data_IF_931241450452
#
_entry.id   IF_931241450452
#
_cell.length_a   1.000
_cell.length_b   1.000
_cell.length_c   1.000
_cell.angle_alpha   90.00
_cell.angle_beta   90.00
_cell.angle_gamma   90.00
#
_symmetry.space_group_name_H-M   'P 1'
#
loop_
_entity.id
_entity.type
_entity.pdbx_description
1 polymer ?
#
# COMPACT_ATOMS: atom_id res chain seq x y z
N UNK A 1 -1.22 -15.97 -18.82
CA UNK A 1 0.12 -15.52 -18.60
C UNK A 1 0.55 -16.48 -17.14
N UNK A 2 1.98 -17.07 -17.23
CA UNK A 2 1.83 -17.66 -15.81
C UNK A 2 1.75 -16.61 -14.59
N UNK A 3 1.42 -16.88 -13.96
CA UNK A 3 1.63 -15.92 -12.42
C UNK A 3 3.03 -15.80 -11.82
N UNK A 4 2.83 -14.42 -11.88
CA UNK A 4 4.82 -13.93 -11.33
C UNK A 4 4.77 -13.18 -9.76
N UNK A 5 5.46 -13.03 -8.90
CA UNK A 5 5.41 -12.00 -8.16
C UNK A 5 5.73 -10.82 -8.58
N UNK A 6 5.73 -9.90 -7.99
CA UNK A 6 6.08 -8.56 -8.17
C UNK A 6 6.43 -7.94 -7.26
N UNK A 7 7.59 -7.29 -6.88
CA UNK A 7 8.09 -6.97 -5.59
C UNK A 7 8.87 -5.87 -5.39
N UNK A 8 8.04 -4.51 -4.64
CA UNK A 8 8.65 -3.44 -4.43
C UNK A 8 9.57 -3.44 -3.16
N UNK A 9 10.85 -2.43 -3.38
CA UNK A 9 11.53 -2.53 -2.39
C UNK A 9 11.94 -0.97 -1.83
N UNK A 10 12.82 -0.66 -0.64
CA UNK A 10 12.61 0.68 0.18
C UNK A 10 13.46 1.54 -0.91
N UNK A 11 14.42 0.84 -1.32
CA UNK A 11 15.19 1.70 -2.70
C UNK A 11 15.80 3.13 -2.02
N UNK A 12 16.41 4.24 -3.16
CA UNK A 12 16.60 5.62 -2.44
C UNK A 12 17.44 5.85 -3.51
N UNK A 13 18.55 7.17 -3.16
CA UNK A 13 19.24 7.80 -3.86
C UNK A 13 20.40 6.90 -4.42
N UNK A 14 21.15 6.63 -3.44
CA UNK A 14 22.23 5.59 -3.49
C UNK A 14 21.77 4.17 -3.54
N UNK A 15 20.89 4.00 -3.67
CA UNK A 15 20.23 2.34 -4.72
C UNK A 15 19.29 2.15 -5.65
N UNK A 16 20.60 3.76 -6.39
CA UNK A 16 18.94 3.47 -7.58
C UNK A 16 18.56 2.99 -8.56
N UNK A 17 19.64 1.43 -8.53
CA UNK A 17 19.46 0.19 -9.20
C UNK A 17 18.06 -0.71 -8.94
N UNK A 18 18.06 -0.28 -7.44
CA UNK A 18 16.84 -1.29 -7.21
C UNK A 18 15.63 -0.47 -6.89
N UNK A 19 15.89 0.95 -7.42
CA UNK A 19 14.27 1.47 -7.48
C UNK A 19 13.60 1.09 -8.71
N UNK A 20 12.88 0.06 -8.80
CA UNK A 20 11.85 -0.88 -9.65
C UNK A 20 11.27 -1.23 -9.01
N UNK A 21 9.94 -1.89 -9.62
CA UNK A 21 9.44 -3.39 -9.07
C UNK A 21 10.32 -4.43 -9.59
N UNK A 22 10.63 -5.24 -8.75
CA UNK A 22 11.54 -6.86 -9.23
C UNK A 22 10.45 -8.06 -9.65
N UNK A 23 10.39 -8.73 -10.90
CA UNK A 23 9.38 -9.66 -10.73
C UNK A 23 10.66 -11.18 -10.16
N UNK A 24 9.58 -11.94 -9.76
CA UNK A 24 10.26 -13.17 -9.97
C UNK A 24 9.05 -14.34 -9.69
N UNK A 25 9.45 -15.20 -10.08
CA UNK A 25 8.83 -16.94 -10.43
C UNK A 25 8.21 -17.07 -9.57
N UNK A 26 7.10 -18.26 -9.80
CA UNK A 26 6.61 -19.10 -9.00
C UNK A 26 6.96 -19.88 -8.29
N UNK A 27 8.88 -19.66 -8.16
CA UNK A 27 9.31 -20.77 -7.82
C UNK A 27 10.37 -20.13 -6.68
N UNK A 28 10.22 -18.58 -7.19
CA UNK A 28 11.23 -17.60 -6.44
C UNK A 28 12.63 -17.07 -7.04
N UNK A 29 12.55 -17.09 -8.45
CA UNK A 29 13.75 -16.96 -9.08
C UNK A 29 13.50 -15.90 -9.77
N UNK A 30 14.69 -14.54 -9.30
CA UNK A 30 14.38 -13.29 -10.31
C UNK A 30 14.35 -13.18 -11.92
N UNK A 31 13.21 -12.94 -12.43
CA UNK A 31 13.21 -12.65 -14.01
C UNK A 31 13.65 -11.73 -14.60
N UNK A 32 12.97 -10.46 -14.49
CA UNK A 32 13.46 -9.47 -14.75
C UNK A 32 12.79 -8.21 -13.54
N UNK A 33 12.91 -6.95 -14.32
CA UNK A 33 12.62 -5.59 -13.35
C UNK A 33 10.77 -5.28 -14.20
N UNK A 34 10.32 -4.76 -13.72
CA UNK A 34 8.54 -4.50 -14.21
C UNK A 34 8.60 -3.47 -14.84
N UNK A 35 9.94 -2.64 -14.32
CA UNK A 35 9.15 -0.91 -15.13
C UNK A 35 10.34 -1.07 -16.08
N UNK A 36 10.37 -0.50 -17.20
CA UNK A 36 10.97 -0.22 -18.31
C UNK A 36 11.50 1.14 -17.97
N UNK A 37 12.50 1.61 -17.77
CA UNK A 37 13.11 2.81 -16.95
C UNK A 37 13.04 3.88 -18.69
N UNK A 38 13.43 3.12 -19.82
CA UNK A 38 14.04 3.63 -20.83
C UNK A 38 12.87 4.37 -21.35
N UNK A 39 11.27 4.41 -21.10
CA UNK A 39 10.32 5.05 -21.64
C UNK A 39 10.15 6.24 -20.61
N UNK A 40 10.64 6.34 -20.02
CA UNK A 40 10.19 7.72 -18.90
C UNK A 40 11.16 9.02 -19.72
N UNK A 41 9.77 10.06 -19.22
CA UNK A 41 10.29 11.12 -19.86
C UNK A 41 11.67 11.66 -19.34
N UNK A 42 12.47 12.50 -19.82
CA UNK A 42 13.33 13.22 -19.25
C UNK A 42 13.07 14.43 -18.38
N UNK A 43 14.01 13.65 -17.09
CA UNK A 43 13.47 14.39 -15.27
C UNK A 43 13.18 13.44 -14.29
N UNK A 44 12.05 12.50 -14.87
CA UNK A 44 11.44 11.40 -14.38
C UNK A 44 12.63 10.19 -14.11
N UNK A 45 12.54 10.31 -12.43
CA UNK A 45 13.21 9.36 -11.93
C UNK A 45 12.66 8.36 -10.93
N UNK A 46 12.57 6.87 -11.14
CA UNK A 46 12.13 5.88 -9.80
C UNK A 46 13.01 6.47 -8.81
N UNK A 47 12.23 6.56 -7.18
CA UNK A 47 12.74 6.96 -6.29
C UNK A 47 11.99 6.20 -4.75
N UNK A 48 12.24 5.05 -4.36
CA UNK A 48 12.03 4.76 -3.05
C UNK A 48 9.87 4.06 -3.78
N UNK A 49 10.01 3.40 -4.79
CA UNK A 49 8.70 2.84 -4.79
C UNK A 49 8.02 1.74 -3.81
N UNK A 50 6.89 2.59 -3.50
CA UNK A 50 6.12 2.26 -2.48
C UNK A 50 5.24 1.21 -2.89
N UNK A 51 3.91 1.02 -2.23
CA UNK A 51 2.83 0.50 -3.20
C UNK A 51 2.39 0.57 -4.30
N UNK A 52 1.83 -0.47 -5.19
CA UNK A 52 1.55 -0.55 -6.07
C UNK A 52 0.21 -1.32 -6.73
N UNK A 53 -0.69 -0.76 -7.41
CA UNK A 53 -1.92 -1.78 -7.51
C UNK A 53 -2.21 -0.98 -9.56
N UNK A 54 -3.27 -2.38 -10.03
CA UNK A 54 -3.27 -2.53 -11.23
C UNK A 54 -4.71 -1.78 -11.02
N UNK A 55 -5.11 -0.64 -11.60
CA UNK A 55 -6.43 0.36 -11.85
C UNK A 55 -7.42 -0.25 -12.62
N UNK A 56 -8.38 0.46 -12.39
CA UNK A 56 -10.01 -0.01 -13.08
C UNK A 56 -9.91 -0.43 -14.55
N UNK A 57 -8.90 0.47 -14.99
CA UNK A 57 -8.23 0.36 -16.24
C UNK A 57 -7.11 -0.47 -16.75
N UNK A 58 -6.86 -1.37 -15.88
CA UNK A 58 -5.55 -2.45 -16.55
C UNK A 58 -4.27 -1.68 -16.03
N UNK A 59 -4.20 -0.38 -16.05
CA UNK A 59 -2.99 -0.23 -15.85
C UNK A 59 -2.12 0.08 -14.56
N UNK A 60 -0.98 -0.18 -14.25
CA UNK A 60 -0.33 -0.13 -13.06
C UNK A 60 0.05 1.33 -12.65
N UNK A 61 -0.40 1.21 -11.58
CA UNK A 61 0.01 2.47 -10.91
C UNK A 61 0.83 2.37 -9.52
N UNK A 62 1.87 3.18 -9.60
CA UNK A 62 3.03 2.54 -8.88
C UNK A 62 3.53 4.30 -7.84
N UNK A 63 3.71 3.68 -6.75
CA UNK A 63 3.85 5.44 -5.92
C UNK A 63 5.35 5.36 -6.09
N UNK A 64 5.83 6.78 -6.19
CA UNK A 64 7.35 7.14 -6.47
C UNK A 64 7.46 8.17 -5.22
N UNK A 65 7.84 7.82 -4.10
CA UNK A 65 7.45 8.68 -2.99
C UNK A 65 8.73 9.15 -2.09
N UNK A 66 10.16 9.45 -2.92
CA UNK A 66 10.91 10.19 -2.12
C UNK A 66 11.18 11.83 -2.98
N UNK A 67 11.16 12.82 -1.56
CA UNK A 67 10.76 13.99 -1.95
C UNK A 67 10.24 14.50 -2.60
N UNK A 68 10.53 15.66 -3.84
CA UNK A 68 10.28 16.23 -4.94
C UNK A 68 9.55 15.51 -5.86
N UNK A 69 9.90 13.81 -5.70
CA UNK A 69 9.12 12.92 -6.53
C UNK A 69 8.19 12.17 -5.94
N UNK A 70 7.37 13.26 -5.45
CA UNK A 70 6.16 12.51 -4.51
C UNK A 70 5.10 12.46 -5.50
N UNK A 71 4.69 11.09 -5.92
CA UNK A 71 4.18 11.06 -7.31
C UNK A 71 3.49 9.55 -7.48
N UNK A 72 1.92 9.72 -7.72
CA UNK A 72 1.92 8.34 -8.32
C UNK A 72 1.90 8.04 -9.60
N UNK A 73 2.77 7.41 -10.48
CA UNK A 73 3.10 7.40 -11.84
C UNK A 73 2.17 5.93 -12.26
N UNK A 74 1.80 6.16 -13.42
CA UNK A 74 0.75 4.99 -14.68
C UNK A 74 1.93 4.79 -15.28
N UNK A 75 2.15 3.20 -15.37
CA UNK A 75 2.35 2.82 -16.79
C UNK A 75 1.44 1.49 -17.30
N UNK A 76 1.88 1.67 -18.95
CA UNK A 76 0.92 0.63 -19.35
C UNK A 76 0.64 -0.52 -18.71
N UNK A 77 -0.80 -1.51 -18.45
CA UNK A 77 -1.09 -2.57 -18.04
C UNK A 77 -0.23 -3.79 -19.33
N UNK A 78 -0.63 -3.30 -20.79
CA UNK A 78 0.57 -4.63 -21.23
C UNK A 78 1.68 -4.43 -21.35
N UNK A 79 2.56 -5.94 -21.29
CA UNK A 79 4.01 -5.76 -21.24
C UNK A 79 4.55 -5.40 -22.51
N UNK A 80 5.94 -5.00 -22.69
CA UNK A 80 6.43 -4.65 -24.12
C UNK A 80 6.77 -5.82 -24.79
N UNK A 81 7.73 -6.52 -25.78
CA UNK A 81 9.09 -7.15 -26.07
C UNK A 81 9.73 -7.38 -24.81
N UNK A 82 10.39 -6.56 -24.03
CA UNK A 82 10.95 -7.08 -22.94
C UNK A 82 10.19 -7.67 -21.56
N UNK A 83 9.36 -7.90 -21.85
CA UNK A 83 7.91 -8.22 -20.61
C UNK A 83 8.30 -6.69 -19.50
N UNK A 84 8.34 -5.47 -19.77
CA UNK A 84 7.77 -4.96 -18.98
C UNK A 84 6.93 -3.95 -19.45
N UNK A 85 6.57 -3.12 -17.89
CA UNK A 85 5.22 -2.51 -18.51
C UNK A 85 6.01 -1.03 -19.16
N UNK A 86 5.50 -0.19 -20.21
CA UNK A 86 6.04 1.17 -20.08
C UNK A 86 5.51 2.02 -19.77
N UNK A 87 5.99 3.71 -19.23
CA UNK A 87 5.32 4.24 -19.21
C UNK A 87 4.07 5.23 -19.79
N UNK A 88 3.16 5.41 -18.98
CA UNK A 88 2.14 5.97 -19.45
C UNK A 88 1.45 7.78 -19.48
N UNK A 89 2.10 8.61 -18.06
CA UNK A 89 1.49 9.70 -17.73
C UNK A 89 2.22 9.63 -16.30
N UNK A 90 3.14 10.63 -15.33
CA UNK A 90 2.69 10.85 -14.19
C UNK A 90 1.34 11.36 -13.95
N UNK A 91 0.32 10.31 -13.33
CA UNK A 91 -1.19 10.62 -12.95
C UNK A 91 -0.91 11.52 -11.60
N UNK A 92 -0.65 11.34 -10.81
CA UNK A 92 -0.59 11.99 -9.41
C UNK A 92 0.42 12.86 -9.21
N UNK A 93 0.78 13.98 -9.35
CA UNK A 93 2.22 15.09 -8.92
C UNK A 93 1.43 15.81 -7.61
N UNK A 94 2.87 16.02 -6.72
CA UNK A 94 3.03 16.89 -6.14
C UNK A 94 2.97 18.31 -6.26
N UNK A 95 2.23 19.44 -6.19
CA UNK A 95 3.01 20.80 -6.47
C UNK A 95 2.42 21.45 -5.35
N UNK A 96 3.24 22.47 -4.66
CA UNK A 96 3.47 23.57 -3.57
C UNK A 96 1.67 23.72 -3.06
N UNK A 97 1.09 23.87 -4.20
CA UNK A 97 0.01 24.67 -4.05
C UNK A 97 -1.30 24.17 -4.27
N UNK A 98 -1.10 23.42 -5.61
CA UNK A 98 -2.17 22.73 -6.08
C UNK A 98 -2.82 21.34 -5.57
N UNK A 99 -1.49 20.76 -4.66
CA UNK A 99 -1.67 19.26 -4.60
C UNK A 99 -0.69 18.99 -3.51
N UNK A 100 -0.53 19.88 -2.53
CA UNK A 100 0.62 19.91 -1.46
C UNK A 100 0.42 18.54 -0.09
N UNK A 101 -0.72 18.04 -0.60
CA UNK A 101 -1.41 16.76 0.50
C UNK A 101 -0.52 15.42 -0.09
N UNK A 102 -0.14 14.91 -1.36
CA UNK A 102 1.18 13.93 -1.47
C UNK A 102 2.46 14.63 -1.46
N UNK A 103 2.60 13.79 -0.28
CA UNK A 103 4.52 14.08 0.17
C UNK A 103 5.11 12.89 0.90
N UNK A 104 5.86 12.18 0.24
CA UNK A 104 5.88 10.95 0.95
C UNK A 104 5.07 9.99 0.66
N UNK A 105 4.36 9.66 -0.47
CA UNK A 105 3.14 8.72 -0.54
C UNK A 105 3.45 7.26 -0.38
N UNK A 106 2.79 6.57 0.31
CA UNK A 106 3.11 5.05 0.96
C UNK A 106 2.67 4.18 0.14
N UNK A 107 1.20 4.19 0.60
CA UNK A 107 0.04 3.20 -0.86
C UNK A 107 -1.03 3.89 -1.35
N UNK A 108 -1.70 3.22 -2.56
CA UNK A 108 -2.12 4.04 -3.34
C UNK A 108 -3.67 2.61 -3.44
N UNK A 109 -4.79 2.60 -3.77
CA UNK A 109 -5.98 1.79 -4.06
C UNK A 109 -7.15 2.97 -4.63
N UNK A 110 -7.64 1.64 -5.46
CA UNK A 110 -9.09 2.19 -6.25
C UNK A 110 -9.95 1.94 -5.26
N UNK A 111 -11.19 3.21 -5.05
CA UNK A 111 -13.02 2.38 -4.77
C UNK A 111 -13.29 1.71 -5.87
N UNK A 112 -14.52 1.48 -5.51
CA UNK A 112 -15.29 1.04 -6.77
C UNK A 112 -16.33 1.43 -7.75
N UNK A 113 -16.14 3.07 -7.49
CA UNK A 113 -16.01 4.02 -8.58
C UNK A 113 -15.02 4.75 -9.38
N UNK A 114 -13.71 3.83 -9.26
CA UNK A 114 -12.51 4.05 -9.68
C UNK A 114 -11.38 5.04 -9.37
N UNK A 115 -11.95 5.46 -8.39
CA UNK A 115 -11.56 6.82 -7.72
C UNK A 115 -10.03 6.70 -7.21
N UNK A 116 -9.07 7.01 -7.20
CA UNK A 116 -7.87 7.02 -6.65
C UNK A 116 -7.49 7.44 -5.14
N UNK A 117 -7.21 6.89 -4.07
CA UNK A 117 -6.82 7.31 -2.73
C UNK A 117 -5.43 6.98 -2.55
N UNK A 118 -4.29 7.50 -1.72
CA UNK A 118 -3.04 7.73 -1.29
C UNK A 118 -3.53 8.32 -0.22
N UNK A 119 -2.27 7.53 0.34
CA UNK A 119 -2.02 7.76 1.97
C UNK A 119 -0.45 8.60 2.22
N UNK A 120 -0.44 9.59 2.99
CA UNK A 120 1.19 10.23 2.46
C UNK A 120 1.70 10.25 3.67
N UNK A 121 3.24 9.58 4.05
CA UNK A 121 3.93 9.87 5.66
C UNK A 121 3.76 11.14 5.88
N UNK A 122 4.67 11.75 5.04
CA UNK A 122 4.94 13.55 5.78
C UNK A 122 3.92 14.29 6.18
N UNK A 123 2.79 14.12 5.02
CA UNK A 123 1.34 15.04 5.72
C UNK A 123 0.32 14.08 6.67
N UNK A 124 0.51 12.67 6.99
CA UNK A 124 -0.21 12.37 7.67
C UNK A 124 -1.77 11.86 7.49
N UNK A 125 -1.58 12.17 5.95
CA UNK A 125 -3.64 12.52 5.70
C UNK A 125 -3.40 10.97 4.57
N UNK A 126 -4.70 10.87 3.98
CA UNK A 126 -5.04 10.37 2.29
C UNK A 126 -5.90 11.35 1.88
N UNK A 127 -5.44 11.33 0.54
CA UNK A 127 -5.99 12.39 -0.59
C UNK A 127 -6.67 11.31 -2.00
N UNK A 128 -7.95 12.10 -2.08
CA UNK A 128 -8.66 11.50 -3.43
C UNK A 128 -8.58 12.53 -4.79
N UNK A 129 -8.41 11.88 -5.01
CA UNK A 129 -7.96 11.86 -6.86
C UNK A 129 -8.96 11.62 -7.86
N UNK A 130 -9.55 12.11 -8.74
CA UNK A 130 -10.06 11.60 -10.03
C UNK A 130 -9.19 10.61 -11.00
N UNK A 131 -10.23 9.40 -10.65
CA UNK A 131 -10.17 8.14 -11.32
C UNK A 131 -9.68 8.07 -13.10
N UNK A 132 -9.01 7.37 -13.25
CA UNK A 132 -8.60 7.16 -14.95
C UNK A 132 -9.78 7.31 -15.89
N UNK A 133 -11.25 6.64 -15.52
CA UNK A 133 -12.28 6.98 -16.26
C UNK A 133 -13.42 7.52 -15.56
N UNK A 134 -12.72 8.77 -14.58
CA UNK A 134 -13.84 9.86 -13.87
C UNK A 134 -14.68 10.74 -15.33
N UNK A 135 -15.68 11.01 -14.88
CA UNK A 135 -16.41 12.17 -15.52
C UNK A 135 -16.82 13.28 -14.59
N UNK A 136 -16.39 13.29 -14.02
CA UNK A 136 -16.56 14.89 -12.69
C UNK A 136 -15.56 15.74 -12.85
N UNK A 137 -14.43 15.17 -13.05
CA UNK A 137 -13.32 16.08 -12.91
C UNK A 137 -11.60 15.04 -13.92
N UNK A 138 -11.10 15.79 -14.16
CA UNK A 138 -9.73 15.89 -14.70
C UNK A 138 -8.94 14.67 -13.88
N UNK A 139 -8.57 13.30 -14.69
CA UNK A 139 -7.80 12.58 -14.18
C UNK A 139 -6.67 12.93 -13.56
N UNK A 140 -6.33 12.17 -12.28
CA UNK A 140 -5.45 12.64 -11.48
C UNK A 140 -5.16 14.12 -10.64
N UNK A 141 -6.09 14.36 -10.85
CA UNK A 141 -6.39 15.62 -10.14
C UNK A 141 -7.66 15.55 -8.56
N UNK A 142 -7.11 16.43 -7.71
CA UNK A 142 -7.97 16.61 -6.44
C UNK A 142 -9.24 16.43 -6.44
N UNK A 143 -9.77 15.49 -5.98
CA UNK A 143 -11.23 15.67 -6.28
C UNK A 143 -11.38 16.98 -4.56
N UNK A 144 -13.07 17.39 -4.78
CA UNK A 144 -13.44 18.36 -3.78
C UNK A 144 -13.38 17.79 -2.51
N UNK A 145 -13.01 18.47 -1.39
CA UNK A 145 -13.31 17.91 0.06
C UNK A 145 -14.83 17.39 0.67
N UNK A 146 -14.94 16.18 0.99
CA UNK A 146 -16.06 15.30 1.28
C UNK A 146 -17.20 16.30 2.33
N UNK A 147 -17.95 16.51 2.06
CA UNK A 147 -19.37 16.99 2.87
C UNK A 147 -19.14 16.63 4.24
N UNK A 148 -18.80 17.51 5.40
CA UNK A 148 -19.32 17.48 7.07
C UNK A 148 -18.00 16.88 7.25
N UNK A 149 -16.66 17.00 6.54
CA UNK A 149 -15.42 16.38 7.05
C UNK A 149 -14.79 18.08 7.79
N UNK A 150 -14.60 17.40 9.17
CA UNK A 150 -13.83 18.08 10.45
C UNK A 150 -12.93 18.85 9.79
N UNK A 151 -13.02 20.56 9.57
CA UNK A 151 -12.07 20.89 8.67
C UNK A 151 -11.41 21.59 10.00
N UNK A 152 -11.63 21.64 11.11
CA UNK A 152 -11.07 22.05 11.81
C UNK A 152 -11.36 23.61 11.67
N UNK A 153 -9.71 24.81 12.61
CA UNK A 153 -9.30 26.18 11.70
C UNK A 153 -8.79 26.35 10.65
N UNK A 154 -8.29 25.10 9.85
CA UNK A 154 -7.60 25.84 8.84
C UNK A 154 -7.84 25.24 7.83
N UNK A 155 -7.03 25.64 6.86
CA UNK A 155 -7.86 25.13 5.21
C UNK A 155 -7.01 24.01 4.85
N UNK A 156 -7.38 22.51 4.52
CA UNK A 156 -7.34 21.38 4.35
C UNK A 156 -6.57 21.85 3.13
N UNK A 157 -5.82 20.86 2.86
CA UNK A 157 -5.06 20.63 1.47
C UNK A 157 -5.86 19.97 0.55
N UNK A 158 -6.24 20.26 -0.95
CA UNK A 158 -7.03 19.87 -2.29
C UNK A 158 -7.11 18.15 -2.02
N UNK A 159 -7.78 17.63 -1.93
CA UNK A 159 -8.48 16.23 -2.21
C UNK A 159 -8.08 15.53 -0.58
N UNK A 160 -8.31 16.05 0.10
CA UNK A 160 -8.27 15.68 1.30
C UNK A 160 -9.65 15.23 1.77
N UNK A 161 -9.56 13.67 1.89
CA UNK A 161 -10.02 12.88 2.41
C UNK A 161 -10.20 12.67 3.79
N UNK A 162 -9.19 12.07 4.48
CA UNK A 162 -8.84 12.07 5.73
C UNK A 162 -7.53 12.64 6.03
N UNK A 163 -7.74 13.82 7.20
CA UNK A 163 -6.66 14.64 7.39
C UNK A 163 -5.72 14.27 8.46
N UNK A 164 -4.80 15.15 8.35
CA UNK A 164 -4.06 14.68 9.65
C UNK A 164 -4.35 14.81 11.00
N UNK A 165 -4.14 14.28 11.71
CA UNK A 165 -4.52 14.72 13.65
C UNK A 165 -3.85 16.28 13.95
N UNK A 166 -2.88 16.61 13.18
CA UNK A 166 -2.61 18.40 13.24
C UNK A 166 -3.61 18.93 12.74
N UNK A 167 -3.95 18.79 11.85
CA UNK A 167 -5.68 19.55 11.24
C UNK A 167 -6.84 19.01 11.90
N UNK A 168 -6.63 17.97 12.37
CA UNK A 168 -8.25 17.76 12.36
C UNK A 168 -8.43 17.07 13.82
N UNK A 169 -9.44 17.12 14.76
CA UNK A 169 -9.12 16.03 16.45
C UNK A 169 -9.85 14.67 15.84
N UNK A 170 -10.08 14.29 15.19
CA UNK A 170 -10.24 12.89 14.51
C UNK A 170 -8.62 12.41 13.38
N UNK A 171 -8.12 13.27 13.04
CA UNK A 171 -7.26 12.99 12.17
C UNK A 171 -5.71 11.50 12.37
N UNK A 172 -5.44 11.63 11.39
CA UNK A 172 -4.35 10.57 11.05
C UNK A 172 -2.96 10.46 12.21
N UNK A 173 -2.32 9.95 12.64
CA UNK A 173 -1.18 10.40 13.67
C UNK A 173 0.03 9.74 12.78
N UNK A 174 0.50 8.83 11.78
CA UNK A 174 1.08 8.44 10.99
C UNK A 174 0.82 7.20 10.17
N UNK A 175 -0.15 7.73 9.04
CA UNK A 175 -0.57 7.15 8.29
C UNK A 175 0.27 6.03 7.03
N UNK A 176 -0.38 4.41 7.01
CA UNK A 176 1.03 3.35 6.68
C UNK A 176 -0.29 2.94 5.54
N UNK A 177 -0.57 1.69 5.22
CA UNK A 177 -1.37 1.06 4.34
C UNK A 177 -2.91 1.37 5.07
N UNK A 178 -3.77 1.52 3.47
CA UNK A 178 -4.96 1.76 3.50
C UNK A 178 -5.88 0.67 2.76
N UNK A 179 -6.83 0.22 3.12
CA UNK A 179 -7.44 -0.45 1.66
C UNK A 179 -9.30 -0.24 1.77
N UNK A 180 -10.02 -0.69 0.77
CA UNK A 180 -11.05 -0.62 1.16
C UNK A 180 -11.73 -2.12 1.36
N UNK A 181 -12.51 -2.15 2.46
CA UNK A 181 -13.32 -3.14 2.75
C UNK A 181 -14.28 -3.56 1.91
N UNK A 182 -15.35 -4.19 1.67
CA UNK A 182 -16.29 -5.05 0.98
C UNK A 182 -17.66 -4.31 1.20
N UNK A 183 -17.79 -3.56 1.91
CA UNK A 183 -18.83 -2.51 1.92
C UNK A 183 -18.61 -0.95 1.83
N UNK A 184 -17.28 -0.73 1.14
CA UNK A 184 -16.79 -0.26 0.46
C UNK A 184 -15.60 1.14 1.71
N UNK A 185 -15.77 0.54 3.19
CA UNK A 185 -15.65 1.62 4.13
C UNK A 185 -13.96 1.42 3.64
N UNK A 186 -13.27 3.06 4.08
CA UNK A 186 -11.71 2.32 4.19
C UNK A 186 -11.31 2.22 5.61
N UNK A 187 -10.05 1.05 5.23
CA UNK A 187 -9.13 0.81 6.60
C UNK A 187 -7.83 1.19 6.32
N UNK A 188 -6.92 2.26 7.45
CA UNK A 188 -6.27 2.84 7.88
C UNK A 188 -5.55 2.30 8.56
N UNK A 189 -4.57 1.75 8.47
CA UNK A 189 -3.39 1.31 9.55
C UNK A 189 -2.73 2.94 9.48
N UNK A 190 -3.10 3.04 11.19
CA UNK A 190 -2.30 4.33 11.84
C UNK A 190 -1.49 3.98 12.95
N UNK A 191 0.07 4.35 12.32
CA UNK A 191 1.18 3.48 12.96
C UNK A 191 1.76 4.15 14.49
N UNK A 192 1.47 4.92 14.59
CA UNK A 192 1.54 6.05 15.81
C UNK A 192 0.28 5.88 16.49
N UNK A 193 -0.80 5.43 15.92
CA UNK A 193 -1.96 5.02 17.37
C UNK A 193 -1.57 3.82 17.29
N UNK A 194 -0.82 3.08 16.92
CA UNK A 194 -1.06 1.22 17.38
C UNK A 194 -2.36 1.01 16.63
N UNK A 195 -3.08 1.32 16.07
CA UNK A 195 -4.60 0.61 15.49
C UNK A 195 -4.40 1.10 13.80
N UNK A 196 -5.82 0.03 13.87
CA UNK A 196 -6.25 0.30 12.29
C UNK A 196 -7.69 0.82 12.50
N UNK A 197 -7.71 1.63 11.95
CA UNK A 197 -9.16 2.40 12.25
C UNK A 197 -10.32 2.57 11.20
N UNK A 198 -11.67 2.91 11.20
CA UNK A 198 -12.51 2.48 10.00
C UNK A 198 -12.99 3.91 9.71
N UNK A 199 -13.04 3.72 8.69
CA UNK A 199 -13.35 5.54 8.13
C UNK A 199 -14.57 4.96 6.57
N UNK A 200 -15.86 6.21 6.64
CA UNK A 200 -17.11 5.72 5.97
C UNK A 200 -16.24 6.76 4.68
N UNK A 201 -16.77 5.60 3.91
CA UNK A 201 -16.06 5.84 1.78
C UNK A 201 -16.45 7.39 1.79
N UNK A 202 -17.54 7.24 1.85
CA UNK A 202 -18.42 8.68 1.51
C UNK A 202 -18.24 10.08 2.05
N UNK A 203 -17.91 9.97 3.56
CA UNK A 203 -17.64 11.09 4.46
C UNK A 203 -15.86 11.08 4.87
N UNK A 204 -14.93 10.27 4.64
CA UNK A 204 -14.41 10.07 5.44
C UNK A 204 -14.10 10.80 7.07
N UNK A 205 -15.44 10.15 7.18
CA UNK A 205 -15.70 10.32 8.88
C UNK A 205 -14.97 9.22 9.62
N UNK A 206 -14.29 9.38 10.60
CA UNK A 206 -14.26 8.00 11.79
C UNK A 206 -15.25 7.22 12.18
N UNK A 207 -15.20 6.26 11.81
CA UNK A 207 -16.23 5.11 12.61
C UNK A 207 -15.69 4.90 13.93
N UNK A 208 -14.96 4.40 13.98
CA UNK A 208 -14.41 3.16 15.24
C UNK A 208 -12.91 2.93 14.57
N UNK A 209 -12.15 2.22 15.67
CA UNK A 209 -11.05 1.34 15.89
C UNK A 209 -11.49 0.44 15.71
N UNK A 210 -10.88 -0.31 14.86
CA UNK A 210 -10.99 -2.26 14.30
C UNK A 210 -10.05 -2.96 15.05
N UNK A 211 -8.89 -2.93 15.31
CA UNK A 211 -8.16 -3.46 15.49
C UNK A 211 -6.87 -2.70 16.41
N UNK A 212 -6.31 -2.65 17.90
CA UNK A 212 -5.98 -1.45 18.68
C UNK A 212 -4.53 -2.56 19.60
N UNK A 213 -4.04 -1.79 20.38
CA UNK A 213 -2.99 -2.27 21.30
C UNK A 213 -3.75 -2.81 22.03
N UNK A 214 -4.82 -3.10 22.19
CA UNK A 214 -5.85 -4.09 23.43
C UNK A 214 -5.77 -5.27 22.65
N UNK A 215 -5.61 -5.01 21.34
CA UNK A 215 -5.58 -6.27 20.68
C UNK A 215 -3.79 -7.30 20.18
N UNK A 216 -2.89 -6.15 21.18
CA UNK A 216 -1.75 -6.81 21.09
C UNK A 216 -0.81 -6.07 19.26
N UNK A 217 -1.28 -5.21 19.21
CA UNK A 217 -0.95 -4.21 17.86
C UNK A 217 -0.35 -3.02 18.17
N UNK A 218 1.05 -3.26 17.41
CA UNK A 218 2.20 -2.23 17.60
C UNK A 218 2.65 -1.75 16.40
N UNK A 219 2.81 -0.60 16.29
CA UNK A 219 3.06 -0.65 14.78
C UNK A 219 2.63 -0.75 13.81
N UNK A 220 1.64 -0.58 13.23
CA UNK A 220 0.75 -1.57 11.98
C UNK A 220 1.49 -1.04 10.92
N UNK A 221 2.07 -1.57 10.12
CA UNK A 221 2.38 -1.12 8.92
C UNK A 221 1.43 -1.39 7.27
N UNK A 222 1.44 -2.75 7.72
CA UNK A 222 0.91 -3.44 6.21
C UNK A 222 -1.04 -4.20 6.64
N UNK A 223 -1.66 -4.03 5.58
CA UNK A 223 -2.84 -4.82 6.09
C UNK A 223 -3.19 -5.65 4.43
N UNK A 224 -3.93 -6.84 4.66
CA UNK A 224 -4.83 -7.62 3.70
C UNK A 224 -5.85 -8.13 3.79
N UNK A 225 -6.63 -7.82 3.35
CA UNK A 225 -7.83 -8.42 3.18
C UNK A 225 -8.01 -9.77 2.57
N UNK A 226 -8.40 -11.18 3.24
CA UNK A 226 -8.93 -12.10 2.73
C UNK A 226 -9.35 -11.74 1.26
N UNK A 227 -9.50 -12.80 0.16
CA UNK A 227 -10.30 -12.77 -0.76
C UNK A 227 -11.85 -13.28 -0.57
N UNK A 228 -12.31 -14.12 0.67
CA UNK A 228 -13.25 -13.92 0.72
C UNK A 228 -13.98 -13.06 1.84
N UNK A 229 -13.32 -12.08 1.77
CA UNK A 229 -13.62 -10.90 3.22
C UNK A 229 -13.83 -11.33 4.37
N UNK A 230 -13.55 -12.47 4.86
CA UNK A 230 -13.73 -12.89 6.38
C UNK A 230 -12.82 -12.20 7.18
N UNK A 231 -11.56 -11.84 6.83
CA UNK A 231 -10.45 -11.71 7.12
C UNK A 231 -9.48 -11.00 7.09
N UNK A 232 -9.06 -9.88 8.05
CA UNK A 232 -8.13 -8.89 8.15
C UNK A 232 -7.04 -9.13 8.55
N UNK A 233 -5.91 -9.37 7.60
CA UNK A 233 -4.31 -9.61 8.44
C UNK A 233 -4.03 -7.99 8.35
N UNK A 234 -3.08 -8.05 9.92
CA UNK A 234 -2.62 -6.58 10.16
C UNK A 234 -0.99 -6.84 10.20
N UNK A 235 -0.22 -6.53 10.01
CA UNK A 235 1.15 -6.92 9.73
C UNK A 235 1.34 -5.76 11.13
N UNK A 236 1.84 -6.19 12.44
CA UNK A 236 2.63 -5.61 13.56
C UNK A 236 3.88 -5.44 13.45
N UNK A 237 4.57 -4.35 12.98
CA UNK A 237 5.97 -4.26 12.86
C UNK A 237 6.83 -3.72 14.17
N UNK A 238 6.16 -3.44 15.22
CA UNK A 238 6.74 -3.48 16.40
C UNK A 238 7.18 -4.32 17.10
N UNK A 239 6.13 -5.82 17.00
CA UNK A 239 6.17 -6.88 17.67
C UNK A 239 6.60 -7.83 16.75
N UNK A 240 7.47 -7.91 15.66
CA UNK A 240 7.45 -8.57 14.38
C UNK A 240 6.30 -9.74 14.11
N UNK A 241 4.99 -9.58 14.51
CA UNK A 241 3.99 -10.37 14.17
C UNK A 241 2.77 -10.14 13.13
N UNK A 242 2.07 -10.85 13.29
CA UNK A 242 0.69 -10.80 12.34
C UNK A 242 -0.50 -11.27 12.88
N UNK A 243 -1.39 -10.01 13.20
CA UNK A 243 -2.73 -10.19 13.41
C UNK A 243 -3.94 -10.43 12.57
N UNK A 244 -4.62 -11.19 13.08
CA UNK A 244 -5.65 -11.65 11.97
C UNK A 244 -6.97 -11.32 13.01
N UNK A 245 -7.88 -10.14 12.59
CA UNK A 245 -9.26 -10.03 12.81
C UNK A 245 -10.38 -10.44 12.02
N UNK A 246 -11.13 -11.32 12.72
CA UNK A 246 -12.43 -11.90 12.08
C UNK A 246 -13.00 -11.12 12.00
N UNK A 247 -13.45 -10.16 10.51
CA UNK A 247 -14.69 -9.88 10.35
C UNK A 247 -16.12 -9.79 10.96
N UNK A 248 -16.30 -11.07 10.65
CA UNK A 248 -17.88 -11.28 11.10
C UNK A 248 -18.05 -11.82 12.51
N UNK A 249 -17.23 -11.91 13.36
CA UNK A 249 -17.05 -12.20 14.85
C UNK A 249 -17.11 -10.90 15.40
N UNK A 250 -15.67 -9.97 15.25
CA UNK A 250 -15.12 -8.86 15.61
C UNK A 250 -14.26 -9.21 16.69
N UNK A 251 -13.83 -10.36 16.35
CA UNK A 251 -12.25 -10.57 17.20
C UNK A 251 -11.28 -10.53 16.78
N UNK A 252 -10.13 -9.92 17.36
CA UNK A 252 -8.64 -10.29 16.99
C UNK A 252 -7.81 -11.56 17.35
N UNK A 253 -7.07 -11.61 16.76
CA UNK A 253 -5.74 -12.60 17.18
C UNK A 253 -4.32 -12.60 16.61
N UNK A 254 -3.51 -13.27 17.74
CA UNK A 254 -2.10 -13.60 16.61
C UNK A 254 -2.23 -14.74 16.10
N UNK A 255 -2.17 -14.38 14.61
CA UNK A 255 -1.58 -15.21 13.57
C UNK A 255 -0.42 -15.74 13.70
N UNK A 256 0.24 -15.06 12.91
CA UNK A 256 2.01 -15.36 13.12
C UNK A 256 2.22 -15.08 14.41
N UNK A 257 2.79 -15.29 15.50
CA UNK A 257 3.43 -15.16 16.11
C UNK A 257 4.85 -14.31 16.36
N UNK A 258 5.21 -13.37 17.07
CA UNK A 258 6.59 -12.53 16.92
C UNK A 258 7.82 -13.12 16.72
N UNK A 259 8.28 -12.55 15.61
CA UNK A 259 9.34 -13.38 14.74
C UNK A 259 9.01 -14.90 14.16
N UNK A 260 8.11 -15.57 14.02
CA UNK A 260 7.87 -16.75 13.53
C UNK A 260 8.36 -17.32 12.40
N UNK A 261 9.36 -18.02 12.29
CA UNK A 261 9.82 -18.63 11.05
C UNK A 261 10.72 -17.40 10.56
N UNK A 262 11.69 -16.71 11.18
CA UNK A 262 12.42 -15.21 10.94
C UNK A 262 11.83 -13.85 10.63
N UNK A 263 10.31 -14.00 11.24
CA UNK A 263 10.05 -12.91 10.61
C UNK A 263 10.70 -11.74 11.41
N UNK A 264 11.03 -10.49 10.50
CA UNK A 264 11.05 -9.43 11.31
C UNK A 264 10.52 -7.64 10.16
N UNK A 265 10.11 -6.83 10.95
CA UNK A 265 9.05 -6.13 10.15
C UNK A 265 8.07 -6.81 9.09
N UNK A 266 7.36 -7.19 9.19
CA UNK A 266 5.99 -7.58 8.30
C UNK A 266 5.59 -6.54 7.66
N UNK A 267 5.82 -6.42 6.43
CA UNK A 267 5.49 -5.71 5.24
C UNK A 267 3.92 -6.21 4.36
N UNK A 268 4.54 -6.11 3.17
CA UNK A 268 3.83 -6.53 2.05
C UNK A 268 3.20 -8.14 2.17
N UNK A 269 1.67 -8.22 2.18
CA UNK A 269 1.48 -9.65 2.60
C UNK A 269 0.21 -10.28 1.39
N UNK A 270 0.82 -11.54 0.40
CA UNK A 270 -0.22 -12.28 -0.75
C UNK A 270 -0.53 -13.12 -0.27
N UNK A 271 -1.90 -14.05 -0.79
CA UNK A 271 -2.26 -15.30 -0.92
C UNK A 271 -1.37 -15.93 -2.35
N UNK A 272 -0.84 -16.71 -2.28
CA UNK A 272 -0.62 -17.64 -3.11
C UNK A 272 -1.38 -18.95 -3.81
N UNK A 273 -1.39 -19.08 -4.98
CA UNK A 273 -2.07 -20.13 -5.97
C UNK A 273 -1.89 -21.68 -4.74
N UNK A 274 -1.34 -21.75 -3.97
CA UNK A 274 -0.71 -22.99 -3.25
C UNK A 274 -1.11 -22.92 -2.04
N UNK A 275 -1.84 -22.29 -1.73
CA UNK A 275 -2.73 -21.47 -0.71
C UNK A 275 -1.73 -21.02 0.34
N UNK A 276 -0.88 -20.57 0.41
CA UNK A 276 0.08 -19.88 1.79
C UNK A 276 0.40 -18.70 1.56
N UNK A 277 0.06 -18.17 2.36
CA UNK A 277 0.68 -16.76 2.86
C UNK A 277 1.99 -16.38 2.89
N UNK A 278 2.35 -15.57 1.65
CA UNK A 278 3.66 -14.96 1.50
C UNK A 278 3.73 -13.38 2.20
N UNK A 279 4.50 -13.26 2.64
CA UNK A 279 4.76 -11.89 3.57
C UNK A 279 6.28 -11.30 3.54
N UNK A 280 6.41 -10.45 3.03
CA UNK A 280 7.33 -9.73 2.70
C UNK A 280 8.32 -9.52 4.09
N UNK A 281 9.32 -9.98 4.68
CA UNK A 281 10.22 -9.86 5.79
C UNK A 281 11.08 -8.86 5.88
N UNK A 282 10.65 -7.61 6.17
CA UNK A 282 11.82 -6.56 5.86
C UNK A 282 12.96 -6.55 6.16
N UNK A 283 13.16 -6.68 7.64
CA UNK A 283 14.54 -6.35 8.21
C UNK A 283 15.55 -7.24 7.65
N UNK A 284 14.64 -8.23 7.49
CA UNK A 284 15.39 -10.10 7.28
C UNK A 284 15.65 -10.16 6.17
N UNK A 285 15.28 -9.11 4.98
CA UNK A 285 15.34 -8.84 3.59
C UNK A 285 14.80 -10.13 2.79
N UNK A 286 13.37 -10.95 3.24
CA UNK A 286 13.18 -12.03 2.61
C UNK A 286 11.72 -11.80 2.60
N UNK A 287 11.53 -13.01 1.69
CA UNK A 287 9.70 -13.36 1.34
C UNK A 287 9.76 -14.67 1.91
N UNK A 288 8.78 -14.67 3.64
CA UNK A 288 8.59 -15.64 4.00
C UNK A 288 7.20 -16.08 3.83
N UNK A 289 7.01 -17.73 3.80
CA UNK A 289 5.52 -18.41 3.76
C UNK A 289 4.87 -19.10 4.98
N UNK A 290 3.32 -18.50 4.90
CA UNK A 290 3.00 -19.20 6.60
C UNK A 290 1.78 -19.51 5.67
N UNK A 291 1.09 -20.94 6.66
CA UNK A 291 0.35 -21.41 6.55
C UNK A 291 -1.17 -20.52 6.65
N UNK A 292 -2.24 -20.29 5.72
CA UNK A 292 -3.37 -19.67 5.88
C UNK A 292 -4.17 -19.73 7.17
N UNK A 293 -4.17 -21.35 7.59
CA UNK A 293 -5.52 -21.68 8.14
C UNK A 293 -4.38 -21.44 9.69
N UNK A 294 -3.09 -21.82 9.77
CA UNK A 294 -2.87 -21.93 11.13
C UNK A 294 -1.72 -20.85 11.33
N UNK A 295 -1.62 -20.20 10.31
CA UNK A 295 0.02 -19.04 10.51
C UNK A 295 0.94 -19.32 10.89
N UNK A 296 1.25 -20.61 10.85
CA UNK A 296 2.29 -21.79 10.86
C UNK A 296 3.90 -21.34 9.64
N UNK A 297 4.77 -20.85 9.85
CA UNK A 297 6.18 -20.71 9.09
C UNK A 297 5.96 -22.41 8.10
N UNK A 298 6.12 -21.98 6.90
CA UNK A 298 6.11 -23.28 5.77
C UNK A 298 7.53 -23.01 5.13
N UNK A 299 8.35 -24.18 5.70
CA UNK A 299 9.47 -24.59 5.01
C UNK A 299 10.61 -23.49 5.18
N UNK A 300 11.68 -23.13 4.16
CA UNK A 300 12.75 -22.25 4.05
C UNK A 300 12.34 -21.00 3.47
N UNK A 301 12.07 -19.76 3.63
CA UNK A 301 12.25 -18.62 2.82
C UNK A 301 12.04 -18.68 1.53
N UNK A 302 11.05 -18.41 1.18
CA UNK A 302 10.27 -18.78 -0.35
C UNK A 302 11.63 -17.65 -0.99
N UNK A 303 11.73 -16.80 -0.78
CA UNK A 303 12.95 -15.93 -1.14
C UNK A 303 14.04 -15.41 0.05
N UNK A 304 15.27 -15.42 -0.38
CA UNK A 304 16.35 -15.35 0.60
C UNK A 304 17.25 -14.12 0.13
N UNK A 305 18.10 -13.84 0.87
CA UNK A 305 19.31 -12.95 0.35
C UNK A 305 19.01 -11.16 -0.57
N UNK A 306 17.30 -10.55 -0.28
CA UNK A 306 16.69 -9.91 -0.93
C UNK A 306 18.17 -8.34 -1.05
N UNK A 307 18.07 -7.73 -2.14
CA UNK A 307 18.97 -6.65 -2.15
C UNK A 307 18.87 -6.13 -1.48
N UNK A 308 17.52 -5.50 -0.66
CA UNK A 308 17.01 -4.37 -0.10
C UNK A 308 16.38 -4.80 0.86
N UNK A 309 15.38 -3.96 1.47
CA UNK A 309 13.98 -4.18 2.25
C UNK A 309 12.55 -4.57 1.51
N UNK A 310 12.14 -5.66 1.51
CA UNK A 310 10.82 -5.51 0.55
C UNK A 310 10.09 -5.04 0.94
N UNK A 311 9.03 -3.67 0.39
CA UNK A 311 7.87 -3.47 1.19
C UNK A 311 6.28 -4.08 0.75
N UNK A 312 6.48 -4.11 -0.61
CA UNK A 312 5.29 -4.14 -0.98
C UNK A 312 5.19 -5.46 -2.49
N UNK A 313 4.24 -6.44 -1.84
CA UNK A 313 4.14 -8.05 -3.08
C UNK A 313 2.81 -8.09 -3.32
N UNK A 314 2.98 -8.71 -4.41
CA UNK A 314 1.64 -8.55 -5.25
C UNK A 314 1.63 -9.73 -6.07
N UNK A 315 1.10 -10.92 -6.16
CA UNK A 315 0.79 -12.16 -7.26
C UNK A 315 0.13 -11.52 -8.61
N UNK A 316 0.63 -11.52 -9.29
CA UNK A 316 0.24 -11.05 -10.76
C UNK A 316 -0.20 -12.30 -11.80
N UNK A 317 -0.59 -12.37 -12.65
CA UNK A 317 -1.69 -13.18 -13.77
C UNK A 317 -3.10 -13.59 -13.85
#
# INVERSE_FOLDING_TARGET
MPKEWYVSFHGGEEKASLNNIHVYSTDGKQLRKALNKKSLPGGTKLRELRGFVFGPDQNLYVVNAYFEYSEVLKFKGALNENGQHDFAEVFVKRHAEMNPGIDHPFNVVFDSEGDLYVSSQNTNLIARYHGPASKTGKPGTPMPLPQGLDRGKVDLPPGTFIPSAKLASNGLLEVRAVIFAPNNDLYVADRAADCVRIYEARTGRHLRDLVSRSDQLDKPIHLFLSPDSCYLLVGSGGNDSILRHDLRKGSTSVFVAPKSGGLNGPAGMALGDDGLLYVASRNSKEILRYGWIDGRPRGKPFIKDLPDNPEFLVLVG
#
